data_IF_994240146852
#
_entry.id   IF_994240146852
#
_cell.length_a   1.000
_cell.length_b   1.000
_cell.length_c   1.000
_cell.angle_alpha   90.00
_cell.angle_beta   90.00
_cell.angle_gamma   90.00
#
_symmetry.space_group_name_H-M   'P 1'
#
loop_
_entity.id
_entity.type
_entity.pdbx_description
1 polymer ?
#
# COMPACT_ATOMS: atom_id res chain seq x y z
N UNK A 1 25.70 2.49 -3.86
CA UNK A 1 25.39 2.10 -2.42
C UNK A 1 24.08 2.89 -2.04
N UNK A 2 24.17 4.26 -2.55
CA UNK A 2 23.30 5.01 -1.50
C UNK A 2 21.48 4.98 -2.55
N UNK A 3 21.87 4.53 -3.87
CA UNK A 3 20.54 4.39 -4.41
C UNK A 3 20.08 3.23 -3.89
N UNK A 4 20.65 1.97 -3.90
CA UNK A 4 20.32 0.62 -3.19
C UNK A 4 19.65 1.05 -2.27
N UNK A 5 20.13 1.89 -1.37
CA UNK A 5 19.63 1.67 0.09
C UNK A 5 17.93 2.57 0.06
N UNK A 6 18.05 3.74 -0.97
CA UNK A 6 16.96 4.32 -0.73
C UNK A 6 15.80 3.46 -1.37
N UNK A 7 15.91 2.56 -2.54
CA UNK A 7 15.08 1.63 -3.09
C UNK A 7 14.61 0.63 -2.27
N UNK A 8 15.35 0.41 -1.10
CA UNK A 8 15.62 -0.43 0.06
C UNK A 8 13.87 -0.33 0.76
N UNK A 9 14.80 1.04 1.36
CA UNK A 9 14.08 2.30 1.74
C UNK A 9 12.46 1.88 1.38
N UNK A 10 12.26 1.88 0.25
CA UNK A 10 10.78 2.65 -0.53
C UNK A 10 10.12 1.31 -0.53
N UNK A 11 10.76 0.27 -0.98
CA UNK A 11 10.38 -0.96 -0.97
C UNK A 11 9.29 -1.37 0.38
N UNK A 12 10.45 -1.24 1.37
CA UNK A 12 10.05 -1.66 2.99
C UNK A 12 8.78 -0.54 3.14
N UNK A 13 8.41 0.27 2.85
CA UNK A 13 7.18 1.15 3.26
C UNK A 13 5.80 0.90 2.76
N UNK A 14 6.58 0.51 1.39
CA UNK A 14 5.37 0.36 0.42
C UNK A 14 4.91 -1.13 0.60
N UNK A 15 5.51 -1.93 1.55
CA UNK A 15 5.29 -3.06 2.18
C UNK A 15 4.87 -2.75 3.07
N UNK A 16 5.11 -2.19 4.25
CA UNK A 16 4.26 -1.77 5.31
C UNK A 16 2.61 -1.41 4.94
N UNK A 17 2.54 -0.19 3.68
CA UNK A 17 1.94 0.29 3.73
C UNK A 17 0.57 -0.66 2.89
N UNK A 18 0.98 -1.63 2.45
CA UNK A 18 0.34 -3.16 1.85
C UNK A 18 -0.23 -3.49 2.72
N UNK A 19 0.87 -4.25 3.59
CA UNK A 19 0.03 -5.09 4.90
C UNK A 19 -0.92 -4.49 5.53
N UNK A 20 -0.62 -2.40 5.53
CA UNK A 20 -1.82 -1.93 6.62
C UNK A 20 -3.17 -2.40 5.59
N UNK A 21 -3.22 -2.15 4.41
CA UNK A 21 -4.12 -2.08 3.74
C UNK A 21 -4.84 -3.09 4.00
N UNK A 22 -4.30 -4.20 3.43
CA UNK A 22 -5.13 -5.82 3.51
C UNK A 22 -5.22 -5.71 4.55
N UNK A 23 -4.91 -5.81 6.19
CA UNK A 23 -5.39 -5.76 7.80
C UNK A 23 -6.76 -5.47 7.38
N UNK A 24 -6.55 -4.09 7.30
CA UNK A 24 -8.21 -3.44 7.62
C UNK A 24 -9.33 -3.76 6.11
N UNK A 25 -8.70 -4.22 5.10
CA UNK A 25 -9.54 -4.58 4.14
C UNK A 25 -10.27 -5.69 4.73
N UNK A 26 -9.25 -6.58 5.63
CA UNK A 26 -9.88 -7.92 6.33
C UNK A 26 -10.97 -7.50 7.15
N UNK A 27 -10.69 -6.85 8.43
CA UNK A 27 -10.97 -6.02 9.81
C UNK A 27 -12.83 -5.79 8.71
N UNK A 28 -12.75 -4.76 7.87
CA UNK A 28 -13.63 -4.47 7.37
C UNK A 28 -14.61 -5.30 7.06
N UNK A 29 -14.37 -6.55 6.32
CA UNK A 29 -15.20 -7.84 6.29
C UNK A 29 -15.25 -8.46 7.40
N UNK A 30 -14.98 -8.83 8.38
CA UNK A 30 -15.09 -9.36 9.93
C UNK A 30 -16.45 -8.33 10.44
N UNK A 31 -16.16 -7.09 10.44
CA UNK A 31 -16.86 -5.96 10.74
C UNK A 31 -18.42 -6.03 10.05
N UNK A 32 -18.58 -6.09 8.75
CA UNK A 32 -19.82 -6.76 7.92
C UNK A 32 -20.30 -8.45 8.06
N UNK A 33 -19.72 -9.11 8.20
CA UNK A 33 -20.22 -10.31 8.45
C UNK A 33 -20.89 -10.25 10.14
N UNK A 34 -19.98 -8.98 11.62
CA UNK A 34 -20.98 -9.16 12.39
C UNK A 34 -21.96 -7.90 12.15
N UNK A 35 -22.25 -7.05 11.44
CA UNK A 35 -23.57 -6.53 11.07
C UNK A 35 -24.20 -7.42 10.67
N UNK A 36 -23.86 -7.97 9.82
CA UNK A 36 -24.85 -8.70 9.19
C UNK A 36 -25.39 -10.12 9.76
N UNK A 37 -24.86 -10.50 10.80
CA UNK A 37 -25.50 -10.90 11.43
C UNK A 37 -26.29 -10.96 12.13
N UNK A 38 -25.94 -9.41 12.79
CA UNK A 38 -26.76 -9.09 14.07
C UNK A 38 -28.04 -8.32 12.88
N UNK A 39 -28.26 -8.54 12.55
CA UNK A 39 -29.08 -7.84 11.23
C UNK A 39 -29.92 -8.99 10.80
N UNK A 40 -29.53 -10.02 10.44
CA UNK A 40 -30.13 -11.48 10.49
C UNK A 40 -31.25 -11.77 11.54
N UNK A 41 -30.91 -11.39 12.57
CA UNK A 41 -31.35 -11.89 14.06
C UNK A 41 -32.60 -10.33 14.34
N UNK A 42 -32.42 -9.42 13.59
CA UNK A 42 -33.35 -8.30 13.79
C UNK A 42 -34.38 -8.80 13.08
N UNK A 43 -34.31 -9.06 11.91
CA UNK A 43 -34.95 -9.93 10.73
C UNK A 43 -36.07 -10.90 11.09
N UNK A 44 -35.36 -12.01 11.63
CA UNK A 44 -36.18 -12.90 12.44
C UNK A 44 -37.35 -12.31 13.48
N UNK A 45 -36.75 -11.12 14.27
CA UNK A 45 -37.53 -10.63 15.32
C UNK A 45 -38.62 -9.94 14.19
N UNK A 46 -38.62 -9.23 13.32
CA UNK A 46 -39.31 -9.02 12.33
C UNK A 46 -40.52 -9.73 11.62
N UNK A 47 -39.72 -10.68 11.44
CA UNK A 47 -40.51 -12.06 10.73
C UNK A 47 -41.64 -12.63 11.52
N UNK A 48 -40.91 -12.80 12.84
CA UNK A 48 -41.96 -13.54 14.17
C UNK A 48 -43.34 -12.32 14.63
N UNK A 49 -43.18 -11.26 14.06
CA UNK A 49 -43.96 -9.93 14.32
C UNK A 49 -45.26 -10.14 13.25
N UNK A 50 -44.81 -9.89 12.32
CA UNK A 50 -45.20 -10.52 10.93
C UNK A 50 -46.35 -12.19 10.82
N UNK A 51 -45.55 -12.80 11.58
CA UNK A 51 -46.30 -14.15 11.82
C UNK A 51 -47.42 -14.21 12.80
N UNK A 52 -47.30 -13.42 13.91
CA UNK A 52 -48.23 -13.22 14.92
C UNK A 52 -49.36 -12.83 14.31
N UNK A 53 -48.84 -11.41 13.63
CA UNK A 53 -50.24 -10.63 13.04
C UNK A 53 -50.59 -11.54 12.13
N UNK A 54 -50.62 -11.95 10.92
CA UNK A 54 -51.28 -13.05 10.30
C UNK A 54 -51.64 -14.37 10.79
N UNK A 55 -51.03 -14.55 11.84
CA UNK A 55 -52.33 -15.68 12.50
C UNK A 55 -53.31 -15.02 13.30
N UNK A 56 -53.09 -13.72 13.36
CA UNK A 56 -54.51 -13.23 13.85
C UNK A 56 -55.41 -12.57 12.95
N UNK A 57 -55.01 -12.64 11.86
CA UNK A 57 -55.62 -12.26 10.66
C UNK A 57 -55.77 -10.36 10.70
N UNK A 58 -54.65 -9.93 11.26
CA UNK A 58 -54.44 -8.76 10.98
C UNK A 58 -53.49 -8.10 9.82
N UNK A 59 -53.03 -9.15 9.27
CA UNK A 59 -52.23 -8.50 7.81
C UNK A 59 -51.78 -10.13 7.06
N UNK A 60 -51.32 -9.55 6.05
CA UNK A 60 -51.73 -10.73 4.95
C UNK A 60 -50.18 -12.36 4.82
N UNK A 61 -50.43 -12.88 4.28
CA UNK A 61 -49.00 -13.94 4.42
C UNK A 61 -48.07 -13.29 3.63
N UNK A 62 -48.47 -12.10 2.45
CA UNK A 62 -47.14 -11.45 2.30
C UNK A 62 -45.96 -11.10 2.99
N UNK A 63 -46.13 -10.20 4.06
CA UNK A 63 -45.48 -9.69 4.55
C UNK A 63 -44.87 -10.75 5.07
N UNK A 64 -45.01 -12.02 5.63
CA UNK A 64 -44.26 -12.85 6.02
C UNK A 64 -43.29 -13.54 5.09
N UNK A 65 -43.60 -14.01 4.01
CA UNK A 65 -43.23 -14.51 2.75
C UNK A 65 -41.81 -13.54 2.33
N UNK A 66 -42.08 -11.69 2.71
CA UNK A 66 -41.62 -11.38 2.19
C UNK A 66 -40.19 -11.12 3.31
N UNK A 67 -40.18 -11.19 4.41
CA UNK A 67 -39.50 -11.61 5.51
C UNK A 67 -38.89 -12.58 5.35
N UNK A 68 -39.11 -13.59 5.23
CA UNK A 68 -38.12 -14.96 4.54
C UNK A 68 -37.53 -15.28 3.26
N UNK A 69 -37.65 -13.99 2.25
CA UNK A 69 -37.02 -13.65 1.34
C UNK A 69 -36.08 -12.52 1.35
N UNK A 70 -36.05 -11.85 2.37
CA UNK A 70 -34.79 -10.92 2.99
C UNK A 70 -34.50 -11.94 3.74
N UNK A 71 -34.40 -12.84 4.51
CA UNK A 71 -33.89 -13.58 5.32
C UNK A 71 -32.78 -14.56 4.29
N UNK A 72 -33.68 -14.99 3.39
CA UNK A 72 -32.44 -15.60 2.57
C UNK A 72 -31.46 -14.64 1.22
N UNK A 73 -32.11 -13.46 1.39
CA UNK A 73 -30.85 -12.42 0.55
C UNK A 73 -29.89 -11.96 1.72
N UNK A 74 -29.91 -12.44 3.04
CA UNK A 74 -28.65 -12.19 4.48
C UNK A 74 -28.02 -13.40 4.10
N UNK A 75 -28.76 -14.40 4.17
CA UNK A 75 -27.83 -15.65 4.27
C UNK A 75 -27.09 -15.74 2.88
N UNK A 76 -27.68 -15.43 1.34
CA UNK A 76 -26.51 -15.38 0.53
C UNK A 76 -25.41 -14.28 0.54
N UNK A 77 -25.88 -13.17 0.98
CA UNK A 77 -24.63 -11.95 1.73
C UNK A 77 -23.53 -12.82 2.82
N UNK A 78 -24.18 -13.33 3.65
CA UNK A 78 -22.88 -13.50 4.76
C UNK A 78 -21.80 -14.67 3.92
N UNK A 79 -22.59 -15.55 3.10
CA UNK A 79 -21.88 -16.53 1.98
C UNK A 79 -21.10 -16.02 1.05
N UNK A 80 -21.29 -14.72 0.38
CA UNK A 80 -20.42 -14.14 0.21
C UNK A 80 -19.10 -13.22 0.84
N UNK A 81 -19.45 -12.94 1.93
CA UNK A 81 -18.67 -12.00 2.69
C UNK A 81 -18.02 -13.03 3.70
N UNK A 82 -18.36 -14.09 3.85
CA UNK A 82 -17.35 -15.57 4.11
C UNK A 82 -16.11 -16.02 2.93
N UNK A 83 -16.71 -16.04 1.73
CA UNK A 83 -15.44 -16.16 0.78
C UNK A 83 -14.84 -14.91 1.01
N UNK A 84 -15.26 -13.62 0.44
CA UNK A 84 -14.47 -12.76 0.78
C UNK A 84 -13.48 -12.46 2.31
N UNK A 85 -13.77 -12.89 3.27
CA UNK A 85 -12.90 -12.88 4.54
C UNK A 85 -11.96 -14.37 3.80
N UNK A 86 -12.37 -15.41 3.84
CA UNK A 86 -11.19 -16.79 3.17
C UNK A 86 -9.96 -15.83 2.25
N UNK A 87 -10.83 -15.36 1.19
CA UNK A 87 -9.66 -14.58 -0.06
C UNK A 87 -8.75 -13.37 0.86
N UNK A 88 -9.13 -12.47 1.58
CA UNK A 88 -8.75 -11.77 2.22
C UNK A 88 -7.64 -12.04 3.17
N UNK A 89 -7.90 -13.11 4.43
CA UNK A 89 -6.89 -13.58 5.30
C UNK A 89 -5.73 -14.52 4.35
N UNK A 90 -5.99 -14.76 3.29
CA UNK A 90 -4.96 -15.30 2.19
C UNK A 90 -4.02 -14.31 1.90
N UNK A 91 -4.71 -13.50 1.57
CA UNK A 91 -3.87 -12.13 0.97
C UNK A 91 -2.61 -11.54 1.97
N UNK A 92 -3.67 -11.88 3.27
CA UNK A 92 -2.53 -10.70 4.46
C UNK A 92 -2.15 -11.73 4.72
N UNK A 93 -2.19 -13.07 4.84
CA UNK A 93 -0.96 -14.20 5.01
C UNK A 93 0.21 -14.35 4.35
N UNK A 94 -0.13 -14.05 3.10
CA UNK A 94 0.84 -14.09 2.10
C UNK A 94 2.01 -12.74 1.69
N UNK A 95 1.23 -11.41 2.32
CA UNK A 95 2.22 -10.66 2.63
C UNK A 95 2.97 -10.89 3.91
N UNK A 96 2.21 -11.45 4.63
CA UNK A 96 3.56 -11.69 5.82
C UNK A 96 4.53 -13.11 5.83
N UNK A 97 4.49 -13.63 4.73
CA UNK A 97 4.91 -14.95 4.71
C UNK A 97 4.61 -16.22 5.60
N UNK A 98 3.47 -16.04 5.88
CA UNK A 98 2.49 -17.17 6.24
C UNK A 98 1.75 -18.33 5.20
N UNK A 99 1.80 -19.44 5.66
CA UNK A 99 0.70 -19.95 4.81
C UNK A 99 -0.84 -19.80 4.86
N UNK A 100 -1.18 -19.68 3.36
CA UNK A 100 -2.63 -19.44 3.36
C UNK A 100 -3.70 -19.31 3.87
N UNK A 101 -3.64 -21.15 5.09
CA UNK A 101 -4.39 -21.47 5.85
C UNK A 101 -4.38 -20.86 7.14
N UNK A 102 -3.59 -19.98 7.35
CA UNK A 102 -3.30 -19.65 8.54
C UNK A 102 -4.27 -18.91 9.58
N UNK A 103 -4.74 -18.80 10.50
CA UNK A 103 -5.94 -18.23 10.98
C UNK A 103 -5.07 -17.11 11.59
N UNK A 104 -5.55 -15.77 10.75
CA UNK A 104 -5.59 -14.27 11.49
C UNK A 104 -6.94 -14.25 11.52
N UNK A 105 -6.65 -13.39 12.99
CA UNK A 105 -8.18 -12.64 13.30
C UNK A 105 -7.41 -10.79 13.40
N UNK A 106 -8.38 -10.15 13.55
CA UNK A 106 -8.84 -8.44 13.65
C UNK A 106 -8.92 -7.86 14.90
N UNK A 107 -8.17 -7.29 15.48
CA UNK A 107 -8.44 -6.16 16.18
C UNK A 107 -9.57 -4.89 16.16
N UNK A 108 -9.90 -4.54 16.71
CA UNK A 108 -10.05 -2.88 16.81
C UNK A 108 -8.82 -1.82 16.41
N UNK A 109 -8.72 -1.31 15.32
CA UNK A 109 -7.69 -0.33 15.05
C UNK A 109 -7.78 0.60 16.00
N UNK A 110 -6.84 1.32 16.52
CA UNK A 110 -6.56 2.76 16.88
C UNK A 110 -6.65 3.54 16.05
N UNK A 111 -7.56 4.74 16.83
CA UNK A 111 -7.48 6.27 16.05
C UNK A 111 -6.60 6.55 15.57
N UNK A 112 -6.27 6.91 14.38
CA UNK A 112 -4.88 7.40 14.39
C UNK A 112 -6.03 8.93 13.88
N UNK A 113 -4.93 10.12 14.58
CA UNK A 113 -5.09 11.19 14.14
C UNK A 113 -4.52 12.03 12.98
N UNK A 114 -5.04 12.11 12.11
CA UNK A 114 -4.38 13.18 11.02
C UNK A 114 -3.76 13.80 11.49
N UNK A 115 -2.54 14.44 11.03
CA UNK A 115 -1.37 15.73 11.48
C UNK A 115 -1.88 17.15 10.89
N UNK A 116 -2.33 18.13 11.29
CA UNK A 116 -2.72 19.25 11.28
C UNK A 116 -2.31 20.32 10.04
N UNK A 117 -0.99 20.43 9.43
CA UNK A 117 -0.33 20.85 8.95
C UNK A 117 0.20 20.47 7.68
N UNK A 118 -0.24 20.79 6.96
CA UNK A 118 -0.18 20.41 5.42
C UNK A 118 1.08 20.90 4.82
N UNK A 119 1.71 22.31 5.48
CA UNK A 119 2.92 22.42 4.60
C UNK A 119 4.26 21.81 5.16
N UNK A 120 3.70 21.53 6.93
CA UNK A 120 4.73 20.20 7.14
C UNK A 120 4.79 18.71 6.45
N UNK A 121 3.77 18.34 6.36
CA UNK A 121 3.45 17.40 5.78
C UNK A 121 4.69 17.57 4.62
N UNK A 122 3.88 17.98 3.04
CA UNK A 122 5.05 18.19 2.34
C UNK A 122 5.97 18.33 2.39
N UNK A 123 6.90 19.05 3.62
CA UNK A 123 8.27 19.30 3.18
C UNK A 123 9.11 18.12 4.23
N UNK A 124 8.24 17.34 5.24
CA UNK A 124 8.61 15.99 5.48
C UNK A 124 8.69 15.03 4.18
N UNK A 125 7.27 14.74 3.23
CA UNK A 125 7.34 13.98 2.30
C UNK A 125 8.74 14.57 1.42
N UNK A 126 8.93 15.44 0.71
CA UNK A 126 10.27 15.95 -0.18
C UNK A 126 11.01 15.27 1.06
N UNK A 127 11.55 15.24 2.24
CA UNK A 127 12.74 14.90 3.00
C UNK A 127 12.88 13.83 2.73
N UNK A 128 12.15 13.03 3.55
CA UNK A 128 12.06 11.71 3.52
C UNK A 128 11.46 10.63 2.84
N UNK A 129 11.16 11.05 2.02
CA UNK A 129 10.18 9.69 0.81
C UNK A 129 11.81 9.07 -0.26
N UNK A 130 11.68 8.03 0.29
CA UNK A 130 13.11 7.21 -0.14
C UNK A 130 13.12 7.15 -1.92
N UNK A 131 12.19 6.95 -2.26
CA UNK A 131 11.99 7.69 -4.21
C UNK A 131 12.37 8.22 -4.53
N UNK A 132 12.82 9.57 -3.94
CA UNK A 132 13.18 10.56 -4.17
C UNK A 132 14.97 10.87 -3.76
N UNK A 133 15.28 10.43 -3.06
CA UNK A 133 16.65 9.71 -2.75
C UNK A 133 16.62 9.06 -3.48
N UNK A 134 16.38 7.97 -3.95
CA UNK A 134 16.97 7.30 -5.28
C UNK A 134 17.02 7.75 -6.36
N UNK A 135 16.02 8.98 -6.92
CA UNK A 135 16.14 9.46 -7.83
C UNK A 135 17.67 10.58 -7.70
N UNK A 136 17.75 11.02 -6.64
CA UNK A 136 19.03 12.15 -6.28
C UNK A 136 20.13 11.16 -6.47
N UNK A 137 20.31 10.35 -6.41
CA UNK A 137 21.67 9.02 -6.41
C UNK A 137 21.19 8.89 -7.78
N UNK A 138 20.57 8.44 -8.81
CA UNK A 138 20.29 8.20 -10.21
C UNK A 138 21.62 9.42 -10.66
N UNK A 139 20.83 10.17 -10.12
CA UNK A 139 21.02 11.91 -11.22
C UNK A 139 22.50 12.00 -10.65
N UNK A 140 22.87 12.01 -9.39
CA UNK A 140 24.58 11.87 -8.95
C UNK A 140 25.25 10.83 -10.03
N UNK A 141 24.91 9.77 -9.74
CA UNK A 141 25.56 8.87 -10.86
C UNK A 141 25.63 9.25 -12.74
N UNK A 142 24.44 9.44 -13.39
CA UNK A 142 24.21 10.12 -14.03
C UNK A 142 25.66 11.24 -14.63
N UNK A 143 25.65 12.35 -13.60
CA UNK A 143 26.36 13.39 -13.78
C UNK A 143 28.32 13.36 -13.94
N UNK A 144 28.13 12.06 -12.72
CA UNK A 144 29.33 10.82 -12.66
C UNK A 144 29.87 10.48 -14.18
N UNK A 145 28.67 10.03 -15.09
CA UNK A 145 28.81 9.32 -16.38
C UNK A 145 29.06 10.14 -17.25
N UNK A 146 28.24 11.67 -17.07
CA UNK A 146 29.37 12.74 -17.55
C UNK A 146 30.46 13.30 -17.65
N UNK A 147 30.70 13.13 -16.35
CA UNK A 147 32.23 13.51 -16.04
C UNK A 147 33.08 12.52 -16.28
N UNK A 148 33.05 11.58 -16.33
CA UNK A 148 33.92 9.77 -16.98
C UNK A 148 33.87 10.19 -18.63
N UNK A 149 32.46 10.21 -19.14
CA UNK A 149 32.74 10.65 -20.63
C UNK A 149 33.71 11.88 -21.08
N UNK A 150 33.74 12.78 -20.36
CA UNK A 150 34.76 14.02 -20.79
C UNK A 150 36.09 13.80 -20.80
N UNK A 151 36.69 12.69 -19.82
CA UNK A 151 37.66 12.08 -19.24
C UNK A 151 38.23 11.40 -20.45
N UNK A 152 37.18 10.72 -21.02
CA UNK A 152 37.83 9.91 -21.85
C UNK A 152 38.96 10.92 -23.40
N UNK A 153 38.23 11.71 -23.55
CA UNK A 153 39.21 12.80 -24.08
C UNK A 153 40.83 12.62 -23.71
N UNK A 154 41.37 12.38 -22.45
CA UNK A 154 42.62 12.69 -22.08
C UNK A 154 43.07 11.33 -22.49
N UNK A 155 44.42 10.59 -22.51
CA UNK A 155 44.97 9.70 -22.75
C UNK A 155 45.12 8.84 -21.26
N UNK A 156 44.81 7.47 -22.01
CA UNK A 156 44.83 6.65 -20.57
C UNK A 156 46.32 5.85 -20.99
N UNK A 157 46.67 5.72 -19.53
CA UNK A 157 47.79 5.25 -19.48
C UNK A 157 47.88 3.52 -18.88
N UNK A 158 48.62 2.83 -19.57
CA UNK A 158 48.43 1.46 -18.69
C UNK A 158 49.61 1.20 -18.29
N UNK A 159 49.89 0.91 -17.44
CA UNK A 159 51.46 -0.20 -17.09
C UNK A 159 50.91 -1.34 -16.50
N UNK A 160 51.99 -2.26 -17.19
CA UNK A 160 51.75 -3.55 -16.65
C UNK A 160 52.95 -4.68 -16.07
N UNK A 161 53.25 -5.37 -15.45
CA UNK A 161 54.26 -6.21 -15.29
C UNK A 161 53.81 -7.69 -15.17
N UNK A 162 54.69 -8.61 -16.09
CA UNK A 162 54.47 -9.54 -16.22
C UNK A 162 55.76 -10.54 -15.72
N UNK A 163 55.00 -11.43 -14.97
CA UNK A 163 56.23 -12.53 -14.91
C UNK A 163 55.73 -13.92 -15.56
N UNK A 164 57.08 -14.12 -16.54
CA UNK A 164 56.84 -15.63 -17.52
C UNK A 164 57.78 -16.21 -17.01
N UNK A 165 57.24 -17.44 -16.59
CA UNK A 165 58.19 -18.66 -16.09
C UNK A 165 58.75 -19.01 -17.17
N UNK A 166 59.80 -19.48 -17.63
CA UNK A 166 60.08 -20.31 -18.54
C UNK A 166 60.23 -22.03 -18.11
N UNK A 167 59.43 -22.80 -18.81
CA UNK A 167 59.63 -24.19 -18.23
C UNK A 167 60.43 -24.56 -19.09
N UNK A 168 61.79 -25.75 -19.12
CA UNK A 168 62.65 -26.39 -19.46
C UNK A 168 62.47 -27.73 -20.29
N UNK A 169 61.04 -27.70 -20.51
CA UNK A 169 60.71 -28.69 -21.36
C UNK A 169 60.63 -28.68 -22.49
N UNK A 170 61.57 -28.54 -23.45
CA UNK A 170 61.53 -28.42 -24.69
C UNK A 170 62.21 -29.55 -25.48
N UNK A 171 62.36 -29.63 -27.07
CA UNK A 171 62.30 -31.00 -27.41
C UNK A 171 64.09 -30.71 -28.21
N UNK A 172 64.85 -29.53 -27.78
CA UNK A 172 65.85 -28.97 -28.33
C UNK A 172 66.67 -28.47 -26.95
N UNK A 173 68.33 -29.54 -27.20
CA UNK A 173 69.51 -29.50 -26.47
C UNK A 173 69.79 -28.40 -26.16
N UNK A 174 69.32 -26.86 -26.90
CA UNK A 174 69.95 -25.65 -26.68
C UNK A 174 69.39 -24.49 -25.97
N UNK A 175 68.02 -24.68 -25.12
CA UNK A 175 67.40 -23.58 -24.50
C UNK A 175 67.42 -23.67 -23.05
N UNK A 176 68.33 -23.25 -22.50
CA UNK A 176 68.45 -22.58 -21.11
C UNK A 176 67.46 -21.39 -20.93
N UNK A 177 66.30 -21.37 -20.65
CA UNK A 177 65.43 -20.02 -20.41
C UNK A 177 66.17 -19.79 -19.48
N UNK A 178 66.39 -18.34 -18.93
CA UNK A 178 65.51 -17.62 -17.86
C UNK A 178 64.61 -16.85 -17.85
N UNK A 179 63.44 -16.86 -16.07
CA UNK A 179 62.53 -16.39 -15.89
C UNK A 179 62.44 -14.87 -16.15
N UNK A 180 61.58 -14.74 -17.27
CA UNK A 180 61.41 -13.16 -18.29
C UNK A 180 60.45 -12.56 -16.77
N UNK A 181 61.09 -11.15 -16.64
CA UNK A 181 60.32 -9.87 -15.83
C UNK A 181 59.91 -8.88 -17.28
N UNK A 182 58.85 -8.96 -17.09
CA UNK A 182 58.72 -7.45 -18.62
C UNK A 182 57.52 -6.66 -17.63
N UNK A 183 58.02 -5.36 -17.50
CA UNK A 183 57.74 -4.06 -17.43
C UNK A 183 57.27 -3.67 -19.05
N UNK A 184 55.96 -2.91 -18.93
CA UNK A 184 55.29 -2.48 -20.42
C UNK A 184 54.26 -1.26 -19.84
N UNK A 185 55.11 0.07 -20.86
CA UNK A 185 54.19 1.41 -20.49
C UNK A 185 53.16 1.32 -21.85
N UNK A 186 52.26 1.57 -21.88
CA UNK A 186 51.04 1.72 -22.85
C UNK A 186 50.53 3.12 -22.77
N UNK A 187 50.12 3.97 -23.71
CA UNK A 187 49.88 5.10 -23.94
C UNK A 187 48.52 4.92 -24.93
N UNK A 188 47.04 5.30 -24.61
CA UNK A 188 46.12 5.11 -25.74
C UNK A 188 46.00 6.77 -25.80
N UNK A 189 45.85 7.51 -27.10
CA UNK A 189 45.86 8.28 -27.54
C UNK A 189 44.19 8.50 -28.29
N UNK A 190 43.11 9.13 -27.96
CA UNK A 190 42.04 9.15 -28.91
C UNK A 190 42.23 10.67 -29.85
N UNK A 191 42.45 9.79 -31.06
CA UNK A 191 42.47 10.64 -32.10
C UNK A 191 41.52 11.07 -33.07
N UNK A 192 40.20 10.18 -33.16
CA UNK A 192 38.87 9.91 -33.49
C UNK A 192 37.98 10.97 -32.60
N UNK A 193 37.75 11.58 -32.73
CA UNK A 193 37.17 12.42 -31.58
C UNK A 193 35.22 12.76 -31.56
N UNK A 194 35.13 12.39 -32.94
CA UNK A 194 33.68 12.32 -33.19
C UNK A 194 32.42 11.62 -32.27
N UNK A 195 33.12 10.17 -32.12
CA UNK A 195 32.19 9.26 -31.06
C UNK A 195 32.68 9.61 -30.00
N UNK A 196 33.30 10.61 -29.27
CA UNK A 196 33.45 10.97 -27.71
C UNK A 196 32.56 12.18 -27.45
N UNK A 197 32.15 12.76 -28.55
CA UNK A 197 31.31 13.73 -28.60
C UNK A 197 30.18 13.60 -28.55
N UNK A 198 29.99 12.66 -29.52
CA UNK A 198 28.42 11.59 -29.13
C UNK A 198 27.59 11.20 -27.80
N UNK A 199 29.04 10.92 -27.26
CA UNK A 199 29.15 9.60 -26.22
C UNK A 199 29.20 10.61 -24.79
N UNK A 200 29.56 11.99 -25.11
CA UNK A 200 29.29 13.18 -24.34
C UNK A 200 28.23 13.80 -23.76
N UNK A 201 27.49 14.22 -25.03
CA UNK A 201 26.35 14.54 -25.50
C UNK A 201 25.80 13.84 -25.23
N UNK A 202 25.24 12.70 -25.21
CA UNK A 202 24.42 11.95 -24.52
C UNK A 202 24.33 11.51 -23.00
N UNK A 203 26.13 11.07 -22.84
CA UNK A 203 25.48 11.33 -21.07
C UNK A 203 24.95 12.93 -20.49
N UNK A 204 25.57 13.77 -20.88
CA UNK A 204 24.52 15.30 -20.64
C UNK A 204 23.22 15.27 -20.64
N UNK A 205 22.43 14.74 -21.96
CA UNK A 205 21.16 14.47 -22.03
C UNK A 205 20.75 13.51 -21.33
N UNK A 206 21.13 12.25 -20.42
CA UNK A 206 20.34 11.94 -19.81
C UNK A 206 21.24 12.58 -18.11
N UNK A 207 21.69 12.97 -17.88
CA UNK A 207 21.63 13.59 -16.76
C UNK A 207 20.86 14.57 -16.41
N UNK A 208 20.30 15.10 -17.88
CA UNK A 208 19.18 16.61 -17.92
C UNK A 208 17.78 15.60 -17.76
N UNK A 209 17.78 14.76 -18.15
CA UNK A 209 16.31 13.50 -17.83
C UNK A 209 16.44 13.02 -16.36
N UNK A 210 17.45 12.69 -15.91
CA UNK A 210 17.22 12.18 -14.84
C UNK A 210 16.93 13.50 -13.80
N UNK A 211 17.42 15.07 -13.81
CA UNK A 211 16.69 15.47 -13.26
C UNK A 211 15.56 16.08 -13.15
N UNK A 212 14.97 16.02 -14.82
CA UNK A 212 13.87 15.69 -14.95
C UNK A 212 12.70 15.27 -14.24
N UNK A 213 13.37 13.73 -14.72
CA UNK A 213 12.62 12.69 -13.72
C UNK A 213 12.62 12.80 -11.97
N UNK A 214 13.61 13.76 -11.38
CA UNK A 214 13.67 14.09 -10.00
C UNK A 214 12.55 14.94 -9.82
N UNK A 215 12.32 16.15 -10.38
CA UNK A 215 11.24 17.08 -10.43
C UNK A 215 10.21 16.66 -10.30
N UNK A 216 9.81 15.68 -11.89
CA UNK A 216 8.57 15.33 -11.97
C UNK A 216 8.21 14.35 -10.68
N UNK A 217 8.74 13.66 -9.97
CA UNK A 217 8.45 12.78 -8.84
C UNK A 217 8.26 13.78 -7.31
N UNK A 218 8.70 14.51 -7.37
CA UNK A 218 8.93 16.05 -6.06
C UNK A 218 7.57 16.31 -6.43
N UNK A 219 6.67 16.82 -7.67
CA UNK A 219 5.97 17.48 -7.91
C UNK A 219 4.57 16.80 -7.66
N UNK A 220 4.83 15.35 -8.43
CA UNK A 220 4.06 14.03 -8.13
C UNK A 220 3.80 13.91 -6.24
N UNK A 221 4.76 14.02 -5.28
CA UNK A 221 4.70 14.07 -4.18
C UNK A 221 4.17 15.09 -3.53
N UNK A 222 4.24 16.33 -3.93
CA UNK A 222 3.20 17.44 -3.54
C UNK A 222 1.69 17.18 -3.54
N UNK A 223 1.67 16.80 -4.77
CA UNK A 223 0.27 16.85 -5.31
C UNK A 223 -0.50 15.42 -4.42
N UNK A 224 0.32 14.37 -4.54
CA UNK A 224 -0.02 13.21 -3.70
C UNK A 224 -0.63 13.64 -2.38
N UNK A 225 0.05 14.02 -1.41
CA UNK A 225 0.28 14.40 -0.05
C UNK A 225 -1.44 15.70 0.20
N UNK A 226 -1.39 17.12 -0.83
CA UNK A 226 -2.55 17.59 -1.09
C UNK A 226 -3.83 16.82 -1.09
N UNK A 227 -4.10 15.46 -2.18
CA UNK A 227 -4.58 15.32 -2.26
C UNK A 227 -5.34 14.12 -0.92
N UNK A 228 -4.38 13.57 -0.55
CA UNK A 228 -4.28 12.43 0.46
C UNK A 228 -4.76 13.26 1.85
N UNK A 229 -4.31 14.30 1.96
CA UNK A 229 -4.57 15.08 3.26
C UNK A 229 -6.53 15.43 3.16
N UNK A 230 -6.31 16.07 2.08
CA UNK A 230 -8.21 16.56 1.57
C UNK A 230 -8.74 15.25 1.55
N UNK A 231 -8.46 14.24 1.17
CA UNK A 231 -9.24 12.66 1.10
C UNK A 231 -9.37 12.32 2.53
N UNK A 232 -8.88 12.38 3.46
CA UNK A 232 -8.47 11.94 4.77
C UNK A 232 -9.47 12.82 5.28
N UNK A 233 -9.73 14.25 5.14
CA UNK A 233 -10.61 14.98 6.05
C UNK A 233 -11.85 15.33 5.45
N UNK A 234 -12.22 14.85 4.38
CA UNK A 234 -13.32 14.74 3.87
C UNK A 234 -14.20 13.43 4.87
N UNK A 235 -13.05 12.30 4.98
CA UNK A 235 -13.64 10.85 5.33
C UNK A 235 -13.70 11.29 6.76
N UNK A 236 -13.00 11.85 7.33
CA UNK A 236 -13.33 12.42 8.50
C UNK A 236 -14.79 12.71 9.55
N UNK A 237 -15.07 14.04 8.30
CA UNK A 237 -16.08 14.72 8.24
C UNK A 237 -17.88 14.07 8.02
N UNK A 238 -17.11 13.21 6.74
CA UNK A 238 -17.98 12.02 6.65
C UNK A 238 -18.79 11.10 7.63
N UNK A 239 -17.31 10.52 8.44
CA UNK A 239 -17.53 9.60 9.52
C UNK A 239 -18.74 10.32 10.77
N UNK A 240 -18.15 11.63 10.97
CA UNK A 240 -18.84 12.44 12.11
C UNK A 240 -20.03 12.76 11.76
N UNK A 241 -20.65 12.87 10.37
CA UNK A 241 -21.83 13.18 9.67
C UNK A 241 -22.30 11.77 9.91
N UNK A 242 -22.01 10.42 9.57
CA UNK A 242 -22.62 9.16 10.12
C UNK A 242 -22.84 9.07 11.59
N UNK A 243 -22.21 9.48 12.35
CA UNK A 243 -22.01 9.15 13.88
C UNK A 243 -22.63 9.66 14.41
N UNK A 244 -23.07 11.42 14.19
CA UNK A 244 -23.85 12.11 15.04
C UNK A 244 -25.19 12.45 14.41
N UNK A 245 -25.35 12.29 12.91
CA UNK A 245 -26.72 12.21 12.37
C UNK A 245 -27.25 11.04 11.59
N UNK A 246 -26.65 10.46 10.68
CA UNK A 246 -27.44 9.36 9.57
C UNK A 246 -27.70 8.03 10.42
N UNK A 247 -26.44 7.46 11.01
CA UNK A 247 -26.70 6.26 12.05
C UNK A 247 -28.20 6.15 13.16
N UNK A 248 -27.79 7.27 14.21
CA UNK A 248 -29.19 7.61 15.09
C UNK A 248 -30.05 7.87 14.67
N UNK A 249 -30.63 8.68 13.23
CA UNK A 249 -32.04 9.10 12.92
C UNK A 249 -32.44 7.73 11.89
N UNK A 250 -31.42 7.00 11.54
CA UNK A 250 -31.84 5.74 10.22
C UNK A 250 -31.90 4.61 12.14
N UNK A 251 -31.86 3.87 13.27
CA UNK A 251 -32.38 3.13 14.15
C UNK A 251 -33.39 4.08 14.53
N UNK A 252 -33.79 4.88 15.13
CA UNK A 252 -34.96 5.72 15.45
C UNK A 252 -35.86 5.67 14.27
N UNK A 253 -35.75 5.70 13.00
CA UNK A 253 -36.84 5.55 12.08
C UNK A 253 -37.07 4.27 12.20
N UNK A 254 -36.35 3.05 11.94
CA UNK A 254 -36.14 1.57 12.07
C UNK A 254 -37.43 1.15 13.49
N UNK A 255 -36.81 1.84 14.25
CA UNK A 255 -37.98 1.60 15.59
C UNK A 255 -38.77 2.22 15.54
N UNK A 256 -39.28 3.76 15.11
CA UNK A 256 -40.66 3.87 15.05
C UNK A 256 -41.36 3.38 14.26
N UNK A 257 -41.10 2.78 12.70
CA UNK A 257 -41.59 2.30 11.76
C UNK A 257 -42.35 0.78 12.28
N UNK A 258 -41.17 0.03 13.11
CA UNK A 258 -41.47 -1.40 13.98
C UNK A 258 -42.73 -1.29 15.11
N UNK A 259 -42.89 -0.16 15.71
CA UNK A 259 -43.89 -0.29 16.45
C UNK A 259 -44.85 0.35 15.95
N UNK A 260 -44.92 1.15 15.24
CA UNK A 260 -46.04 1.47 13.90
C UNK A 260 -46.67 0.28 13.31
N UNK A 261 -45.77 -0.59 12.86
CA UNK A 261 -46.56 -1.91 12.13
C UNK A 261 -47.04 -2.31 13.13
N UNK A 262 -46.39 -3.03 14.42
CA UNK A 262 -47.01 -3.74 15.33
C UNK A 262 -48.01 -3.26 15.70
N UNK A 263 -48.72 -1.86 15.61
CA UNK A 263 -50.32 -1.43 16.11
C UNK A 263 -51.16 -1.12 14.42
N UNK A 264 -50.24 -1.83 13.76
CA UNK A 264 -51.06 -1.98 12.36
C UNK A 264 -50.89 -0.21 11.40
N UNK A 265 -50.52 0.71 12.13
CA UNK A 265 -50.69 2.11 11.39
C UNK A 265 -49.09 2.17 10.56
N UNK A 266 -48.85 1.61 9.88
CA UNK A 266 -47.34 1.27 8.49
C UNK A 266 -47.49 0.31 7.75
N UNK A 267 -47.63 0.01 6.79
CA UNK A 267 -46.95 -1.11 5.91
C UNK A 267 -45.79 -1.62 6.50
N UNK A 268 -45.71 -3.23 5.97
CA UNK A 268 -44.47 -4.04 6.14
C UNK A 268 -43.30 -3.75 4.88
N UNK A 269 -43.70 -3.46 4.00
CA UNK A 269 -43.01 -3.06 3.25
C UNK A 269 -42.20 -1.63 3.65
N UNK A 270 -42.38 -0.78 3.71
CA UNK A 270 -42.29 0.52 4.99
C UNK A 270 -40.71 0.10 5.70
N UNK A 271 -41.18 -0.59 6.05
CA UNK A 271 -40.49 -1.12 7.56
C UNK A 271 -39.55 -1.77 6.86
N UNK A 272 -39.60 -2.61 6.18
CA UNK A 272 -38.55 -3.70 5.18
C UNK A 272 -37.06 -2.76 4.82
N UNK A 273 -37.69 -1.78 3.95
CA UNK A 273 -37.33 -0.54 3.70
C UNK A 273 -36.57 0.46 4.24
N UNK A 274 -36.77 0.44 5.73
CA UNK A 274 -36.20 1.33 6.63
C UNK A 274 -35.17 0.31 7.31
N UNK A 275 -35.27 -0.91 7.23
CA UNK A 275 -34.41 -2.33 7.19
C UNK A 275 -33.32 -1.72 6.78
N UNK A 276 -33.55 -1.92 5.45
CA UNK A 276 -32.56 -2.15 4.70
C UNK A 276 -31.69 -0.99 4.26
N UNK A 277 -32.39 0.05 5.07
CA UNK A 277 -31.33 1.54 4.88
C UNK A 277 -30.73 1.34 5.85
N UNK A 278 -31.34 1.16 7.03
CA UNK A 278 -30.30 1.24 8.28
C UNK A 278 -29.23 0.26 8.11
N UNK A 279 -29.06 -0.66 7.65
CA UNK A 279 -27.86 -1.80 6.90
C UNK A 279 -27.36 -1.15 6.40
N UNK A 280 -28.02 -0.42 5.18
CA UNK A 280 -26.81 0.29 3.98
C UNK A 280 -26.02 1.20 4.80
N UNK A 281 -26.60 1.52 5.07
CA UNK A 281 -25.66 2.96 6.31
C UNK A 281 -24.61 2.70 7.30
N UNK A 282 -25.49 1.26 7.95
CA UNK A 282 -23.83 0.66 8.83
C UNK A 282 -22.76 -0.25 8.34
N UNK A 283 -22.93 -0.60 7.01
CA UNK A 283 -21.90 -1.11 6.37
C UNK A 283 -21.18 0.29 5.69
N UNK A 284 -21.89 0.98 4.83
CA UNK A 284 -21.22 2.26 4.28
C UNK A 284 -20.27 2.79 5.72
N UNK A 285 -19.97 3.25 6.40
CA UNK A 285 -19.88 3.60 7.93
C UNK A 285 -18.42 3.09 7.99
N UNK A 286 -19.02 1.46 8.01
CA UNK A 286 -17.25 0.64 8.45
C UNK A 286 -16.34 0.72 6.94
N UNK A 287 -17.14 0.74 6.09
CA UNK A 287 -16.15 0.64 4.46
C UNK A 287 -15.84 2.23 4.86
N UNK A 288 -16.33 3.14 5.14
CA UNK A 288 -15.97 4.48 5.21
C UNK A 288 -14.94 4.93 6.21
N UNK A 289 -14.76 4.14 7.33
CA UNK A 289 -13.58 4.07 8.52
C UNK A 289 -12.25 3.33 7.65
N UNK A 290 -13.04 2.44 7.36
CA UNK A 290 -11.75 1.26 6.85
C UNK A 290 -10.70 1.77 5.64
N UNK A 291 -11.79 2.83 4.53
CA UNK A 291 -11.00 3.52 4.01
C UNK A 291 -10.25 4.93 4.26
N UNK A 292 -10.84 5.65 5.53
CA UNK A 292 -9.96 6.42 6.37
C UNK A 292 -8.63 5.71 6.44
N UNK A 293 -8.48 4.46 7.46
CA UNK A 293 -7.20 4.08 7.57
C UNK A 293 -6.49 3.79 6.66
N UNK A 294 -6.94 3.34 5.06
CA UNK A 294 -6.05 2.57 3.82
C UNK A 294 -5.59 4.11 3.48
N UNK A 295 -6.09 4.82 3.39
CA UNK A 295 -5.70 6.62 2.93
C UNK A 295 -4.57 7.04 3.87
N UNK A 296 -4.44 6.71 5.41
CA UNK A 296 -3.54 7.35 6.09
C UNK A 296 -2.57 6.57 6.23
N UNK A 297 -2.07 5.03 6.03
CA UNK A 297 -1.25 4.26 5.80
C UNK A 297 -0.88 4.36 4.31
N UNK A 298 -1.29 5.36 3.18
CA UNK A 298 -0.82 5.70 1.77
C UNK A 298 -0.50 7.06 2.44
N UNK A 299 -0.75 7.76 2.85
CA UNK A 299 -0.30 9.23 3.53
C UNK A 299 1.25 9.13 4.21
N UNK A 300 1.49 8.06 5.09
CA UNK A 300 2.62 7.18 5.83
C UNK A 300 3.14 6.99 4.83
N UNK A 301 2.98 6.02 3.89
CA UNK A 301 3.84 5.82 2.60
C UNK A 301 4.36 7.06 1.96
N UNK A 302 3.84 7.81 1.28
CA UNK A 302 4.26 9.28 0.66
C UNK A 302 5.30 10.08 1.63
N UNK A 303 4.60 10.12 3.24
CA UNK A 303 5.34 11.07 3.91
C UNK A 303 7.13 10.36 4.28
N UNK A 304 7.07 9.30 4.25
CA UNK A 304 8.28 8.78 4.02
C UNK A 304 8.41 7.87 6.05
N UNK A 305 7.18 8.12 6.62
CA UNK A 305 7.38 7.04 7.97
C UNK A 305 5.49 7.64 8.53
N UNK A 306 5.55 7.41 10.03
CA UNK A 306 4.33 7.48 10.40
C UNK A 306 3.82 8.91 10.84
N UNK A 307 2.82 9.06 10.04
CA UNK A 307 2.22 10.11 10.45
C UNK A 307 1.50 10.83 12.00
N UNK A 308 1.07 10.34 12.76
CA UNK A 308 0.43 10.46 13.98
C UNK A 308 2.14 10.36 14.97
N UNK A 309 2.24 11.71 15.33
CA UNK A 309 3.30 11.60 16.20
C UNK A 309 3.22 10.99 17.92
N UNK A 310 2.01 10.48 18.03
CA UNK A 310 1.58 9.21 19.19
C UNK A 310 1.90 8.17 19.14
N UNK A 311 2.21 7.66 17.94
CA UNK A 311 2.08 6.25 17.74
C UNK A 311 3.59 6.03 17.79
N UNK A 312 4.31 5.61 19.05
CA UNK A 312 5.38 5.16 19.23
C UNK A 312 6.12 4.50 17.62
N UNK A 313 7.26 5.11 17.33
CA UNK A 313 8.02 4.99 16.07
C UNK A 313 8.43 3.36 16.66
N UNK A 314 7.75 2.65 15.57
CA UNK A 314 8.17 1.20 14.79
C UNK A 314 9.62 1.19 15.23
N UNK A 315 10.54 1.26 15.78
CA UNK A 315 11.83 0.91 15.84
C UNK A 315 12.03 -0.52 15.07
N UNK A 316 12.16 -0.38 13.90
CA UNK A 316 12.49 -1.83 13.09
C UNK A 316 13.86 -1.78 13.57
N UNK A 317 13.83 -2.88 14.89
CA UNK A 317 15.23 -3.49 15.40
C UNK A 317 15.76 -4.29 14.08
N UNK A 318 16.69 -3.66 13.90
CA UNK A 318 17.97 -3.89 12.76
C UNK A 318 17.84 -5.49 12.59
N UNK A 319 17.43 -6.18 11.60
CA UNK A 319 17.39 -7.73 11.37
C UNK A 319 18.86 -7.47 10.67
N UNK A 320 19.58 -8.53 11.36
CA UNK A 320 20.94 -8.99 11.09
C UNK A 320 20.73 -9.64 9.91
N UNK A 321 21.28 -9.11 8.84
CA UNK A 321 21.68 -9.72 7.45
C UNK A 321 22.39 -11.06 7.48
N UNK A 322 21.99 -12.40 7.72
CA UNK A 322 22.84 -13.35 7.68
C UNK A 322 23.66 -13.14 6.51
N UNK A 323 24.94 -13.31 7.17
CA UNK A 323 25.99 -13.45 6.27
C UNK A 323 26.11 -14.64 5.04
N UNK A 324 26.61 -14.67 3.83
CA UNK A 324 26.80 -15.04 3.00
C UNK A 324 27.59 -16.29 3.06
N UNK A 325 27.64 -17.70 2.83
CA UNK A 325 28.80 -18.49 3.02
C UNK A 325 29.86 -18.63 2.20
N UNK A 326 31.12 -18.24 2.63
CA UNK A 326 32.30 -18.36 2.13
C UNK A 326 33.00 -19.95 0.84
#
# INVERSE_FOLDING_TARGET
ANAARAEFAAVELATVAEVKKAYYQLRFIEQAIEITQADLQLLTQLRNVAESRYRTGQTSQQDVLRAEVEMANIRHELIRLERQRTGARAKLASLLHLSPETAISTTEPTDENLANDLAELQARAVRNRPELHAKLAALAASRKAAQLARLQYLPDVVLGATWVAIDDAGISPVRDGEDAFLLNVGVNLPIYRQRLEADVRSAEAEAVSKAKEYDALRDETLRDVVDLVADAQSKEELIRLFEVDILPKARQTLEVSSQAYNVGQTDFLQLIDNWRQLLRYEIAHRQLKTSLQQTLAELERVVGGAVDTSAGVFEIEDVPVPALPE
#
